data_IF_490317663264
#
_entry.id   IF_490317663264
#
_cell.length_a   1.000
_cell.length_b   1.000
_cell.length_c   1.000
_cell.angle_alpha   90.00
_cell.angle_beta   90.00
_cell.angle_gamma   90.00
#
_symmetry.space_group_name_H-M   'P 1'
#
loop_
_entity.id
_entity.type
_entity.pdbx_description
1 polymer ?
#
# COMPACT_ATOMS: atom_id res chain seq x y z
N UNK A 1 -29.52 -22.59 -23.36
CA UNK A 1 -28.49 -22.88 -23.00
C UNK A 1 -27.18 -22.15 -23.11
N UNK A 2 -27.27 -21.24 -21.73
CA UNK A 2 -26.36 -19.97 -21.36
C UNK A 2 -24.78 -20.69 -21.86
N UNK A 3 -23.98 -19.73 -22.16
CA UNK A 3 -22.50 -19.59 -22.50
C UNK A 3 -21.63 -18.48 -21.76
N UNK A 4 -20.81 -18.85 -20.75
CA UNK A 4 -19.82 -18.27 -20.98
C UNK A 4 -18.66 -18.28 -21.58
N UNK A 5 -18.48 -17.21 -22.12
CA UNK A 5 -16.70 -17.27 -23.08
C UNK A 5 -15.72 -17.11 -21.80
N UNK A 6 -14.50 -17.69 -21.84
CA UNK A 6 -13.80 -17.82 -20.58
C UNK A 6 -12.58 -17.50 -21.45
N UNK A 7 -12.12 -17.76 -22.98
CA UNK A 7 -11.28 -17.27 -23.40
C UNK A 7 -11.52 -17.01 -24.73
N UNK A 8 -11.19 -16.02 -25.13
CA UNK A 8 -11.31 -15.03 -26.42
C UNK A 8 -10.64 -15.66 -27.73
N UNK A 9 -9.18 -16.19 -26.88
CA UNK A 9 -8.54 -16.72 -28.34
C UNK A 9 -8.57 -18.42 -28.65
N UNK A 10 -8.78 -18.96 -27.34
CA UNK A 10 -9.04 -20.55 -27.78
C UNK A 10 -10.34 -20.61 -27.81
N UNK A 11 -11.74 -19.97 -27.78
CA UNK A 11 -13.19 -20.18 -27.55
C UNK A 11 -13.14 -21.01 -26.69
N UNK A 12 -12.20 -21.62 -25.27
CA UNK A 12 -12.90 -22.27 -24.62
C UNK A 12 -14.34 -21.17 -23.61
N UNK A 13 -15.16 -22.22 -23.40
CA UNK A 13 -16.92 -21.86 -23.32
C UNK A 13 -17.18 -22.65 -21.95
N UNK A 14 -17.85 -22.46 -21.01
CA UNK A 14 -18.40 -22.65 -19.71
C UNK A 14 -20.05 -22.76 -20.12
N UNK A 15 -20.29 -24.33 -20.95
CA UNK A 15 -22.01 -24.51 -20.91
C UNK A 15 -22.43 -25.02 -20.43
N UNK A 16 -23.31 -24.48 -19.60
CA UNK A 16 -24.92 -24.89 -18.46
C UNK A 16 -26.05 -25.08 -19.24
N UNK A 17 -26.78 -25.85 -18.40
CA UNK A 17 -28.00 -25.86 -18.42
C UNK A 17 -28.99 -25.00 -17.71
N UNK A 18 -29.72 -24.19 -19.16
CA UNK A 18 -30.76 -23.81 -18.36
C UNK A 18 -31.29 -23.70 -17.28
N UNK A 19 -31.43 -22.97 -16.04
CA UNK A 19 -32.60 -23.41 -14.99
C UNK A 19 -33.87 -23.09 -15.55
N UNK A 20 -35.06 -23.93 -14.97
CA UNK A 20 -36.16 -23.87 -15.63
C UNK A 20 -36.48 -22.31 -14.75
N UNK A 21 -37.68 -21.62 -15.72
CA UNK A 21 -37.71 -20.40 -15.14
C UNK A 21 -38.78 -20.48 -14.44
N UNK A 22 -39.62 -21.33 -13.59
CA UNK A 22 -40.36 -21.95 -12.76
C UNK A 22 -39.62 -22.06 -11.48
N UNK A 23 -38.34 -22.45 -11.26
CA UNK A 23 -37.84 -22.84 -10.18
C UNK A 23 -38.37 -21.99 -8.73
N UNK A 24 -39.22 -20.79 -9.18
CA UNK A 24 -39.59 -20.00 -7.87
C UNK A 24 -40.72 -20.83 -7.51
N UNK A 25 -41.94 -21.90 -7.28
CA UNK A 25 -42.77 -22.11 -6.39
C UNK A 25 -43.01 -21.37 -5.59
N UNK A 26 -42.15 -19.88 -5.09
CA UNK A 26 -42.27 -19.75 -3.67
C UNK A 26 -43.98 -19.65 -2.79
N UNK A 27 -44.80 -19.54 -3.52
CA UNK A 27 -46.10 -20.13 -2.95
C UNK A 27 -45.95 -21.92 -2.48
N UNK A 28 -45.25 -22.73 -3.12
CA UNK A 28 -45.25 -23.95 -2.53
C UNK A 28 -44.50 -24.20 -1.44
N UNK A 29 -43.05 -23.35 -1.56
CA UNK A 29 -42.45 -23.25 0.17
C UNK A 29 -43.39 -22.65 1.09
N UNK A 30 -44.41 -21.97 1.09
CA UNK A 30 -45.05 -21.10 1.60
C UNK A 30 -46.59 -22.19 2.15
N UNK A 31 -46.26 -23.26 1.15
CA UNK A 31 -47.44 -24.18 1.75
C UNK A 31 -47.61 -25.38 2.43
N UNK A 32 -48.77 -25.95 3.14
CA UNK A 32 -48.62 -27.30 3.73
C UNK A 32 -47.93 -28.38 2.64
N UNK A 33 -47.49 -27.99 1.58
CA UNK A 33 -47.15 -28.93 0.70
C UNK A 33 -46.49 -30.26 1.04
N UNK A 34 -46.34 -31.38 1.06
CA UNK A 34 -45.85 -32.43 0.90
C UNK A 34 -45.09 -33.38 -0.40
N UNK A 35 -43.87 -33.38 -0.42
CA UNK A 35 -43.49 -33.98 -1.75
C UNK A 35 -44.12 -35.38 -1.71
N UNK A 36 -44.85 -36.07 -3.20
CA UNK A 36 -44.76 -37.71 -3.14
C UNK A 36 -43.51 -37.90 -3.11
N UNK A 37 -43.23 -39.59 -3.12
CA UNK A 37 -42.26 -40.08 -3.30
C UNK A 37 -41.78 -39.62 -4.81
N UNK A 38 -42.17 -39.62 -6.14
CA UNK A 38 -41.89 -39.14 -6.83
C UNK A 38 -41.51 -37.82 -7.34
N UNK A 39 -42.04 -37.02 -6.66
CA UNK A 39 -41.64 -35.99 -6.47
C UNK A 39 -40.33 -35.32 -5.57
N UNK A 40 -40.38 -36.08 -3.89
CA UNK A 40 -38.82 -36.01 -4.09
C UNK A 40 -37.66 -36.68 -4.98
N UNK A 41 -37.64 -37.56 -5.42
CA UNK A 41 -36.81 -38.35 -5.99
C UNK A 41 -36.37 -37.68 -6.97
N UNK A 42 -37.43 -36.54 -7.94
CA UNK A 42 -36.86 -35.59 -8.81
C UNK A 42 -36.25 -34.42 -8.29
N UNK A 43 -37.02 -34.30 -7.00
CA UNK A 43 -35.98 -32.82 -6.49
C UNK A 43 -34.64 -33.23 -6.08
N UNK A 44 -34.39 -34.57 -5.82
CA UNK A 44 -32.99 -34.86 -5.05
C UNK A 44 -32.03 -34.99 -6.55
N UNK A 45 -32.58 -35.63 -7.54
CA UNK A 45 -32.17 -35.65 -8.81
C UNK A 45 -31.54 -34.19 -9.41
N UNK A 46 -32.26 -32.99 -9.36
CA UNK A 46 -32.57 -31.86 -9.58
C UNK A 46 -31.26 -30.90 -8.86
N UNK A 47 -31.35 -31.41 -7.24
CA UNK A 47 -30.42 -31.04 -6.06
C UNK A 47 -29.23 -31.29 -7.24
N UNK A 48 -28.73 -32.50 -7.17
CA UNK A 48 -27.73 -33.35 -7.22
C UNK A 48 -27.06 -32.86 -8.89
N UNK A 49 -27.73 -32.73 -9.50
CA UNK A 49 -27.50 -32.08 -10.79
C UNK A 49 -26.91 -30.18 -10.66
N UNK A 50 -27.56 -30.02 -9.48
CA UNK A 50 -27.15 -28.41 -9.79
C UNK A 50 -25.84 -28.36 -8.71
N UNK A 51 -25.56 -29.13 -7.63
CA UNK A 51 -24.44 -29.80 -7.00
C UNK A 51 -23.34 -29.76 -7.96
N UNK A 52 -23.42 -30.34 -8.81
CA UNK A 52 -22.30 -30.62 -10.05
C UNK A 52 -22.05 -29.55 -10.94
N UNK A 53 -22.90 -28.92 -10.96
CA UNK A 53 -22.55 -27.73 -12.02
C UNK A 53 -22.29 -26.43 -11.10
N UNK A 54 -22.40 -26.14 -9.62
CA UNK A 54 -21.70 -25.42 -8.80
C UNK A 54 -20.31 -26.04 -8.63
N UNK A 55 -19.96 -27.59 -8.56
CA UNK A 55 -18.88 -27.77 -8.47
C UNK A 55 -17.58 -27.66 -9.41
N UNK A 56 -18.59 -27.55 -10.52
CA UNK A 56 -17.87 -27.13 -12.05
C UNK A 56 -17.56 -25.77 -12.28
N UNK A 57 -18.34 -24.69 -11.76
CA UNK A 57 -18.14 -22.96 -11.64
C UNK A 57 -16.71 -23.13 -10.64
N UNK A 58 -16.95 -23.57 -9.46
CA UNK A 58 -15.99 -23.26 -8.65
C UNK A 58 -14.78 -24.01 -9.14
N UNK A 59 -14.50 -24.87 -9.52
CA UNK A 59 -13.03 -25.35 -10.40
C UNK A 59 -12.59 -24.40 -10.95
N UNK A 60 -13.43 -23.80 -12.33
CA UNK A 60 -12.93 -23.11 -13.27
C UNK A 60 -12.84 -21.84 -12.58
N UNK A 61 -13.80 -21.37 -11.66
CA UNK A 61 -13.58 -19.93 -10.43
C UNK A 61 -11.60 -19.80 -10.06
N UNK A 62 -11.92 -20.91 -9.10
CA UNK A 62 -9.84 -21.15 -8.17
C UNK A 62 -9.33 -21.45 -9.94
N UNK A 63 -9.43 -22.02 -11.00
CA UNK A 63 -8.25 -21.60 -11.54
C UNK A 63 -8.05 -20.32 -12.74
N UNK A 64 -9.36 -19.28 -12.98
CA UNK A 64 -9.22 -18.15 -13.01
C UNK A 64 -8.63 -17.33 -12.20
N UNK A 65 -8.99 -18.07 -10.97
CA UNK A 65 -8.32 -16.99 -10.40
C UNK A 65 -6.44 -16.93 -10.15
N UNK A 66 -6.19 -18.33 -10.02
CA UNK A 66 -4.98 -18.78 -10.07
C UNK A 66 -4.07 -17.76 -11.54
N UNK A 67 -4.88 -18.39 -12.86
CA UNK A 67 -4.32 -17.35 -13.86
C UNK A 67 -4.43 -16.00 -13.69
N UNK A 68 -5.43 -15.51 -13.25
CA UNK A 68 -5.70 -14.05 -12.73
C UNK A 68 -4.35 -13.46 -11.64
N UNK A 69 -3.54 -14.17 -10.88
CA UNK A 69 -2.75 -14.08 -9.99
C UNK A 69 -1.15 -14.31 -10.63
N UNK A 70 -1.61 -15.19 -11.20
CA UNK A 70 0.18 -15.37 -12.44
C UNK A 70 0.30 -13.97 -13.10
N UNK A 71 -0.98 -13.67 -13.76
CA UNK A 71 -0.66 -12.56 -14.67
C UNK A 71 -0.43 -11.17 -13.92
N UNK A 72 -1.07 -10.77 -12.67
CA UNK A 72 -0.63 -9.75 -11.88
C UNK A 72 0.70 -9.65 -11.47
N UNK A 73 1.05 -10.88 -11.43
CA UNK A 73 2.82 -10.82 -10.54
C UNK A 73 3.50 -10.78 -11.77
N UNK A 74 3.77 -11.24 -12.73
CA UNK A 74 4.25 -10.81 -14.42
C UNK A 74 4.42 -9.41 -14.34
N UNK A 75 3.01 -8.77 -14.41
CA UNK A 75 2.60 -7.74 -14.71
C UNK A 75 3.60 -6.82 -13.88
N UNK A 76 3.44 -7.29 -12.80
CA UNK A 76 4.45 -6.13 -11.08
C UNK A 76 5.83 -6.29 -11.40
N UNK A 77 6.06 -7.48 -11.80
CA UNK A 77 7.54 -7.91 -12.01
C UNK A 77 8.61 -6.46 -13.07
N UNK A 78 7.52 -6.93 -14.32
CA UNK A 78 7.91 -6.19 -15.62
C UNK A 78 7.82 -4.52 -14.85
N UNK A 79 6.73 -4.08 -14.39
CA UNK A 79 6.83 -2.78 -14.23
C UNK A 79 7.89 -2.35 -13.13
N UNK A 80 8.43 -3.04 -12.14
CA UNK A 80 9.37 -2.81 -11.07
C UNK A 80 10.54 -2.74 -12.41
N UNK A 81 10.79 -3.49 -13.05
CA UNK A 81 12.42 -3.26 -14.09
C UNK A 81 11.93 -2.25 -14.46
N UNK A 82 10.76 -1.61 -15.25
CA UNK A 82 10.65 -0.28 -16.23
C UNK A 82 10.84 0.87 -15.17
N UNK A 83 10.54 0.86 -14.03
CA UNK A 83 10.38 1.94 -12.81
C UNK A 83 11.93 2.13 -12.17
N UNK A 84 12.88 0.77 -12.54
CA UNK A 84 14.17 0.92 -11.47
C UNK A 84 15.16 1.16 -13.21
N UNK A 85 14.49 1.50 -13.98
CA UNK A 85 15.59 1.83 -15.57
C UNK A 85 15.04 3.59 -15.38
N UNK A 86 13.80 3.76 -15.37
CA UNK A 86 13.20 5.27 -15.39
C UNK A 86 13.94 5.70 -14.26
N UNK A 87 14.01 4.97 -13.13
CA UNK A 87 15.14 5.56 -11.65
C UNK A 87 16.44 6.09 -12.09
N UNK A 88 17.06 5.50 -12.94
CA UNK A 88 18.34 5.55 -13.72
C UNK A 88 18.37 6.45 -14.27
N UNK A 89 17.44 7.29 -15.00
CA UNK A 89 17.38 8.47 -15.77
C UNK A 89 17.16 9.67 -15.29
N UNK A 90 16.63 8.99 -13.66
CA UNK A 90 16.46 10.67 -13.53
C UNK A 90 16.78 11.83 -13.15
N UNK A 91 16.52 12.86 -13.24
CA UNK A 91 17.61 14.29 -13.87
C UNK A 91 18.41 14.19 -12.28
N UNK A 92 17.77 13.95 -11.49
CA UNK A 92 18.50 14.02 -9.79
C UNK A 92 19.66 13.37 -9.50
N UNK A 93 19.93 11.90 -10.45
CA UNK A 93 20.86 11.57 -10.49
C UNK A 93 22.25 12.19 -11.52
N UNK A 94 22.27 13.21 -12.37
CA UNK A 94 22.63 13.92 -12.90
C UNK A 94 23.15 15.23 -12.52
N UNK A 95 22.36 15.75 -10.82
CA UNK A 95 23.02 16.77 -10.72
C UNK A 95 23.86 16.48 -9.80
N UNK A 96 25.00 17.83 -9.60
CA UNK A 96 26.35 17.89 -9.31
C UNK A 96 26.08 17.57 -7.95
N UNK A 97 27.10 17.24 -7.03
CA UNK A 97 26.88 16.91 -5.64
C UNK A 97 26.54 18.28 -4.77
N UNK A 98 27.45 19.23 -5.27
CA UNK A 98 27.29 20.95 -4.82
C UNK A 98 25.84 21.13 -4.57
N UNK A 99 25.09 21.43 -5.83
CA UNK A 99 23.82 21.68 -6.24
C UNK A 99 22.78 20.81 -5.65
N UNK A 100 22.84 19.66 -5.41
CA UNK A 100 22.22 18.97 -4.15
C UNK A 100 22.40 18.97 -2.64
N UNK A 101 23.83 19.92 -2.35
CA UNK A 101 24.00 20.48 -1.07
C UNK A 101 23.24 21.56 -1.11
N UNK A 102 23.31 22.74 -2.04
CA UNK A 102 22.80 23.70 -1.65
C UNK A 102 21.42 23.91 -1.65
N UNK A 103 20.84 22.66 -2.47
CA UNK A 103 18.99 22.61 -2.54
C UNK A 103 18.78 22.22 -0.48
N UNK A 104 19.61 20.68 -0.36
CA UNK A 104 19.67 20.40 0.77
C UNK A 104 19.32 21.37 1.71
N UNK A 105 20.78 22.57 2.07
CA UNK A 105 21.22 23.54 2.53
C UNK A 105 19.77 24.61 2.75
N UNK A 106 19.07 24.94 1.97
CA UNK A 106 18.28 25.91 1.17
C UNK A 106 16.55 25.45 1.93
N UNK A 107 16.24 23.63 2.03
CA UNK A 107 15.45 23.03 2.18
C UNK A 107 15.10 22.80 3.68
N UNK A 108 16.31 22.46 4.40
CA UNK A 108 16.20 22.57 5.92
C UNK A 108 16.81 23.76 6.90
N UNK A 109 17.28 24.75 6.18
CA UNK A 109 17.54 26.05 7.00
C UNK A 109 16.58 26.78 7.62
N UNK A 110 15.54 26.84 7.21
CA UNK A 110 13.96 27.48 8.09
C UNK A 110 13.23 26.23 9.25
N UNK A 111 14.12 24.77 8.94
CA UNK A 111 12.82 23.97 9.27
C UNK A 111 13.29 22.64 9.84
N UNK A 112 15.16 22.63 9.99
CA UNK A 112 15.98 21.67 10.92
C UNK A 112 14.95 20.61 11.44
N UNK A 113 14.96 20.51 13.15
CA UNK A 113 14.14 19.94 13.56
C UNK A 113 13.46 20.38 13.96
N UNK A 114 12.23 20.34 14.39
CA UNK A 114 10.96 21.02 14.51
C UNK A 114 9.94 20.17 15.53
N UNK A 115 9.50 20.59 16.70
CA UNK A 115 9.18 19.30 17.49
C UNK A 115 8.31 20.51 18.20
N UNK A 116 6.82 20.52 18.03
CA UNK A 116 5.66 21.66 18.27
C UNK A 116 4.88 20.73 19.00
N UNK A 117 4.53 21.16 20.08
CA UNK A 117 3.27 19.97 21.08
C UNK A 117 1.76 21.06 20.52
N UNK A 118 1.47 22.29 20.28
CA UNK A 118 0.54 22.58 19.39
C UNK A 118 0.01 22.89 18.48
N UNK A 119 -0.98 22.21 17.61
CA UNK A 119 -2.22 22.05 17.93
C UNK A 119 -2.23 20.53 18.05
N UNK A 120 -1.09 20.38 16.84
CA UNK A 120 -1.34 18.84 16.72
C UNK A 120 -0.03 17.79 16.93
N UNK A 121 1.13 18.35 18.08
CA UNK A 121 2.24 17.17 18.34
C UNK A 121 3.51 17.43 16.92
N UNK A 122 3.24 17.98 16.34
CA UNK A 122 3.88 17.83 14.83
C UNK A 122 5.26 18.22 14.73
N UNK A 123 5.89 16.94 14.47
CA UNK A 123 7.35 16.58 14.38
C UNK A 123 7.46 16.82 12.94
N UNK A 124 8.77 17.74 12.52
CA UNK A 124 9.23 18.22 11.21
C UNK A 124 10.23 17.73 11.53
N UNK A 125 11.27 17.06 10.60
CA UNK A 125 12.69 16.52 10.43
C UNK A 125 13.05 16.37 9.05
N UNK A 126 13.03 17.59 8.39
CA UNK A 126 13.16 17.98 6.64
C UNK A 126 14.50 16.94 6.75
N UNK A 127 15.71 17.32 7.52
CA UNK A 127 17.04 16.57 7.35
C UNK A 127 16.92 14.82 6.97
N UNK A 128 15.82 14.41 8.29
CA UNK A 128 15.95 12.79 8.67
C UNK A 128 15.21 12.57 7.05
N UNK A 129 14.32 13.25 6.82
CA UNK A 129 12.70 12.94 5.91
C UNK A 129 13.76 12.66 4.32
N UNK A 130 14.68 13.85 3.98
CA UNK A 130 15.61 13.98 3.32
C UNK A 130 17.00 12.47 2.89
N UNK A 131 17.15 12.08 3.88
CA UNK A 131 17.89 11.16 3.64
C UNK A 131 17.16 9.42 3.72
N UNK A 132 16.39 9.52 3.68
CA UNK A 132 15.04 8.65 3.64
C UNK A 132 14.88 7.80 1.94
N UNK A 133 15.37 9.19 1.24
CA UNK A 133 14.48 9.31 -0.28
C UNK A 133 15.69 8.57 -0.98
N UNK A 134 16.64 8.38 -1.41
CA UNK A 134 17.69 7.59 -1.89
C UNK A 134 18.96 7.22 -1.30
N UNK A 135 20.14 6.48 -1.79
CA UNK A 135 21.71 6.13 -1.52
C UNK A 135 22.37 7.76 -1.78
N UNK A 136 22.17 8.02 -2.60
CA UNK A 136 23.08 9.51 -3.26
C UNK A 136 22.55 10.80 -2.24
N UNK A 137 21.05 10.67 -2.20
CA UNK A 137 20.74 11.92 -0.62
C UNK A 137 21.29 11.70 0.78
N UNK A 138 20.96 10.48 0.78
CA UNK A 138 21.29 9.82 2.54
C UNK A 138 22.80 10.25 2.32
N UNK A 139 23.99 9.84 1.27
CA UNK A 139 25.04 10.30 1.59
C UNK A 139 25.50 11.36 1.86
N UNK A 140 25.03 12.49 0.98
CA UNK A 140 25.03 13.67 1.15
C UNK A 140 24.61 14.96 2.50
N UNK A 141 24.09 13.90 2.56
CA UNK A 141 23.04 14.69 4.32
C UNK A 141 23.77 13.91 5.37
N UNK A 142 24.70 12.97 5.49
CA UNK A 142 24.86 12.44 6.24
C UNK A 142 26.82 12.71 6.29
N UNK A 143 27.14 13.24 4.96
CA UNK A 143 28.18 14.35 5.27
C UNK A 143 28.31 15.36 5.12
N UNK A 144 27.68 15.87 5.66
CA UNK A 144 27.07 17.46 5.78
C UNK A 144 26.42 18.15 6.78
N UNK A 145 27.51 18.06 8.14
CA UNK A 145 26.87 18.24 9.52
C UNK A 145 26.57 18.81 9.85
N UNK A 146 26.59 20.25 9.08
CA UNK A 146 25.64 21.59 9.63
C UNK A 146 24.11 21.57 8.62
N UNK A 147 23.71 20.61 8.04
CA UNK A 147 22.21 20.31 7.90
C UNK A 147 21.70 19.18 9.26
N UNK A 148 22.28 19.19 10.33
CA UNK A 148 21.83 18.66 11.49
C UNK A 148 21.94 19.66 12.44
N UNK A 149 22.27 20.64 12.59
CA UNK A 149 22.88 21.33 13.44
C UNK A 149 22.12 22.60 13.90
N UNK A 150 20.45 22.17 13.34
CA UNK A 150 19.70 23.77 13.88
C UNK A 150 18.29 22.47 14.53
N UNK A 151 17.63 22.74 15.23
CA UNK A 151 16.44 22.50 15.82
C UNK A 151 15.44 23.75 17.01
N UNK A 152 14.44 23.07 16.77
CA UNK A 152 13.61 24.18 17.58
C UNK A 152 12.83 22.71 18.70
N UNK A 153 12.81 22.73 20.02
CA UNK A 153 12.36 21.59 20.39
C UNK A 153 11.24 22.31 22.08
N UNK A 154 10.16 22.13 21.28
CA UNK A 154 9.17 22.59 22.44
C UNK A 154 9.04 21.01 23.26
N UNK A 155 9.77 21.34 24.63
CA UNK A 155 9.49 20.18 25.63
C UNK A 155 8.69 20.53 26.51
N UNK A 156 7.71 20.92 26.42
CA UNK A 156 6.37 20.81 27.40
C UNK A 156 5.65 20.06 27.08
N UNK A 157 4.83 19.72 25.94
CA UNK A 157 3.79 18.40 25.21
C UNK A 157 4.64 17.44 24.22
N UNK A 158 5.54 17.46 23.81
CA UNK A 158 6.10 16.61 23.28
C UNK A 158 5.98 15.01 24.11
N UNK A 159 5.97 14.02 23.21
CA UNK A 159 6.15 12.70 23.70
C UNK A 159 8.21 12.81 24.06
N UNK A 160 7.91 12.71 25.21
CA UNK A 160 9.20 13.12 25.90
C UNK A 160 10.66 12.09 25.24
N UNK A 161 10.26 10.64 24.85
CA UNK A 161 11.01 10.07 24.60
C UNK A 161 11.67 9.68 23.11
N UNK A 162 10.44 10.10 22.38
CA UNK A 162 10.02 10.50 20.95
C UNK A 162 11.38 11.37 20.51
N UNK A 163 10.82 12.81 21.33
CA UNK A 163 11.86 14.12 21.07
C UNK A 163 13.11 13.76 21.33
N UNK A 164 13.80 13.13 22.67
CA UNK A 164 14.54 12.79 23.21
C UNK A 164 16.07 12.04 21.97
N UNK A 165 15.36 11.03 21.62
CA UNK A 165 15.62 10.25 20.50
C UNK A 165 15.96 11.17 19.08
N UNK A 166 15.12 11.51 18.68
CA UNK A 166 15.77 12.41 17.56
C UNK A 166 16.51 13.67 17.93
N UNK A 167 16.44 14.45 18.92
CA UNK A 167 16.99 15.38 19.30
C UNK A 167 19.06 14.78 19.40
N UNK A 168 18.64 13.96 20.14
CA UNK A 168 20.33 12.96 20.61
C UNK A 168 20.83 12.40 18.75
N UNK A 169 20.29 12.36 17.94
CA UNK A 169 20.42 11.68 16.83
C UNK A 169 21.12 13.07 16.02
N UNK A 170 20.40 14.20 16.37
CA UNK A 170 20.50 15.22 15.43
C UNK A 170 21.99 15.77 15.86
N UNK A 171 22.02 15.73 17.05
CA UNK A 171 23.44 16.00 17.94
C UNK A 171 24.14 15.64 17.46
N UNK A 172 24.15 13.86 17.60
CA UNK A 172 25.10 12.82 17.29
C UNK A 172 25.82 12.94 15.63
N UNK A 173 24.93 13.81 14.63
CA UNK A 173 25.01 13.65 13.39
C UNK A 173 25.52 15.22 13.12
N UNK A 174 25.71 16.52 13.80
CA UNK A 174 26.13 17.70 13.79
C UNK A 174 27.65 17.85 14.08
N UNK A 175 28.03 17.19 14.30
CA UNK A 175 30.01 16.66 14.48
C UNK A 175 30.04 18.11 14.79
N UNK A 176 31.14 18.88 14.43
CA UNK A 176 31.61 19.64 15.60
C UNK A 176 31.11 21.29 14.62
N UNK A 177 30.10 21.12 13.24
CA UNK A 177 29.29 22.08 13.08
C UNK A 177 28.48 22.87 14.59
N UNK A 178 28.17 24.27 14.43
CA UNK A 178 27.82 25.29 15.34
C UNK A 178 26.13 25.11 15.33
N UNK A 179 25.85 24.66 16.53
CA UNK A 179 24.13 24.41 16.85
C UNK A 179 23.64 25.97 16.86
N UNK A 180 22.33 25.26 16.42
CA UNK A 180 21.46 26.64 16.16
C UNK A 180 20.32 26.17 17.17
N UNK A 181 19.92 25.88 18.34
CA UNK A 181 19.15 25.49 18.87
C UNK A 181 18.03 26.47 19.78
N UNK A 182 16.81 26.49 19.31
CA UNK A 182 15.68 27.33 19.90
C UNK A 182 15.00 26.38 21.17
N UNK A 183 15.10 26.80 22.31
CA UNK A 183 14.37 25.47 23.29
C UNK A 183 13.14 26.41 24.18
N UNK A 184 11.92 26.55 23.93
CA UNK A 184 11.11 26.84 24.80
C UNK A 184 10.39 25.90 25.65
N UNK A 185 10.67 26.52 26.98
CA UNK A 185 10.36 25.89 28.38
C UNK A 185 9.17 27.35 28.60
N UNK A 186 8.10 26.21 29.22
CA UNK A 186 7.06 27.56 30.07
C UNK A 186 8.03 28.33 31.48
N UNK A 187 7.98 29.06 31.62
CA UNK A 187 8.70 30.08 32.85
C UNK A 187 7.24 29.61 33.97
N UNK A 188 7.60 29.14 34.73
CA UNK A 188 6.62 28.49 36.07
C UNK A 188 6.32 29.74 36.38
#
# INVERSE_FOLDING_TARGET
MPRTVLCSACKRDLVTRDLPFNSLRQDILRSMWIPSELDASQIEYEIANSSSDIAKYNAEIETLEGVLEELRRRKSEIQRYSDERRNLLSPIRKLPIEILGEIFATSCSDNGLSIAAFPEGRISAPTLALSHVCFLWRKVILSTPSLWARMSVDFVHAEKERARSLVELYLTRSRPAPLTCKLEALDS
#
